data_IF_907262719180
#
_entry.id   IF_907262719180
#
_cell.length_a   1.000
_cell.length_b   1.000
_cell.length_c   1.000
_cell.angle_alpha   90.00
_cell.angle_beta   90.00
_cell.angle_gamma   90.00
#
_symmetry.space_group_name_H-M   'P 1'
#
loop_
_entity.id
_entity.type
_entity.pdbx_description
1 polymer ?
#
# COMPACT_ATOMS: atom_id res chain seq x y z
N UNK A 1 -28.18 -11.77 -8.21
CA UNK A 1 -28.07 -12.22 -6.80
C UNK A 1 -27.68 -11.29 -6.00
N UNK A 2 -27.46 -11.45 -4.47
CA UNK A 2 -26.60 -10.92 -3.72
C UNK A 2 -25.30 -11.29 -3.84
N UNK A 3 -24.96 -10.02 -3.93
CA UNK A 3 -22.94 -10.49 -4.10
C UNK A 3 -22.54 -11.19 -3.26
N UNK A 4 -21.26 -11.65 -3.16
CA UNK A 4 -20.60 -12.37 -1.78
C UNK A 4 -19.86 -11.47 -0.90
N UNK A 5 -20.70 -12.15 -0.35
CA UNK A 5 -19.78 -10.92 1.29
C UNK A 5 -18.23 -11.40 1.39
N UNK A 6 -17.64 -10.16 1.67
CA UNK A 6 -16.35 -10.05 1.92
C UNK A 6 -15.29 -10.38 3.39
N UNK A 7 -14.67 -10.93 3.57
CA UNK A 7 -14.34 -11.12 5.36
C UNK A 7 -13.12 -10.47 5.11
N UNK A 8 -12.21 -9.80 6.06
CA UNK A 8 -11.19 -9.84 6.48
C UNK A 8 -10.63 -10.76 7.62
N UNK A 9 -9.61 -11.51 7.01
CA UNK A 9 -9.02 -12.50 7.87
C UNK A 9 -7.44 -12.30 7.98
N UNK A 10 -6.47 -11.16 7.75
CA UNK A 10 -5.95 -10.99 8.07
C UNK A 10 -4.82 -9.95 7.98
N UNK A 11 -4.01 -9.26 8.45
CA UNK A 11 -3.43 -8.00 8.52
C UNK A 11 -2.19 -8.30 8.45
N UNK A 12 -1.21 -6.93 7.95
CA UNK A 12 0.10 -7.02 8.08
C UNK A 12 0.69 -5.36 7.83
N UNK A 13 1.23 -5.12 8.69
CA UNK A 13 2.00 -3.69 8.41
C UNK A 13 3.33 -3.20 8.82
N UNK A 14 3.75 -2.48 8.30
CA UNK A 14 5.00 -1.44 8.13
C UNK A 14 4.82 -0.05 8.54
N UNK A 15 4.92 0.24 9.43
CA UNK A 15 4.99 1.74 9.42
C UNK A 15 5.92 2.31 10.70
N UNK A 16 6.45 3.82 10.66
CA UNK A 16 7.13 3.96 11.54
C UNK A 16 7.05 4.35 12.44
N UNK A 17 5.81 3.99 13.37
CA UNK A 17 5.20 3.72 14.57
C UNK A 17 5.59 1.94 14.87
N UNK A 18 5.59 1.11 14.24
CA UNK A 18 5.67 0.21 14.35
C UNK A 18 5.69 -0.81 13.17
N UNK A 19 6.34 -2.25 13.91
CA UNK A 19 6.11 -3.29 12.24
C UNK A 19 5.55 -4.17 12.90
N UNK A 20 4.50 -5.01 12.41
CA UNK A 20 3.44 -5.94 12.84
C UNK A 20 2.52 -5.23 13.60
N UNK A 21 1.39 -5.76 13.60
CA UNK A 21 0.07 -5.06 14.26
C UNK A 21 0.16 -5.13 15.56
N UNK A 22 0.56 -5.79 17.34
CA UNK A 22 0.93 -4.99 18.31
C UNK A 22 1.78 -4.08 18.27
N UNK A 23 2.62 -4.04 17.47
CA UNK A 23 3.99 -2.59 18.02
C UNK A 23 3.46 -1.48 16.56
N UNK A 24 2.80 -1.36 15.84
CA UNK A 24 1.72 -0.36 14.97
C UNK A 24 0.91 -0.06 16.12
N UNK A 25 0.05 -0.79 16.52
CA UNK A 25 -0.85 -0.19 17.75
C UNK A 25 -0.77 0.24 18.61
N UNK A 26 0.29 -0.37 19.61
CA UNK A 26 0.81 0.60 20.41
C UNK A 26 1.68 1.99 20.17
N UNK A 27 2.62 1.67 18.83
CA UNK A 27 2.70 3.61 18.67
C UNK A 27 1.67 4.20 17.90
N UNK A 28 0.47 3.45 17.64
CA UNK A 28 -0.32 4.51 16.73
C UNK A 28 -1.13 5.41 18.24
N UNK A 29 -1.29 4.23 19.50
CA UNK A 29 -2.17 4.93 20.07
C UNK A 29 -0.45 5.72 21.49
N UNK A 30 0.26 5.48 21.02
CA UNK A 30 1.69 6.51 22.00
C UNK A 30 1.40 8.19 21.70
N UNK A 31 2.54 8.89 22.17
CA UNK A 31 2.52 10.05 21.75
C UNK A 31 3.27 10.43 20.14
N UNK A 32 2.73 11.01 19.49
CA UNK A 32 3.19 11.41 17.92
C UNK A 32 4.55 11.54 17.39
N UNK A 33 5.19 10.80 17.05
CA UNK A 33 6.51 11.58 16.69
C UNK A 33 6.66 12.86 15.90
N UNK A 34 7.43 13.19 16.12
CA UNK A 34 8.18 14.85 15.52
C UNK A 34 8.51 14.16 14.28
N UNK A 35 8.50 15.36 13.20
CA UNK A 35 9.30 14.92 11.78
C UNK A 35 8.68 14.09 10.92
N UNK A 36 9.41 13.87 10.22
CA UNK A 36 8.91 12.44 9.03
C UNK A 36 9.24 10.92 9.79
N UNK A 37 8.18 10.47 8.85
CA UNK A 37 7.43 9.30 9.56
C UNK A 37 8.54 8.09 8.72
N UNK A 38 9.68 8.01 9.19
CA UNK A 38 10.70 6.92 8.34
C UNK A 38 10.73 5.68 9.00
N UNK A 39 10.58 4.49 8.48
CA UNK A 39 10.72 3.64 8.69
C UNK A 39 12.37 3.53 8.75
N UNK A 40 12.91 3.47 10.58
CA UNK A 40 14.38 3.00 10.56
C UNK A 40 14.50 1.43 10.78
N UNK A 41 13.90 0.73 11.51
CA UNK A 41 14.62 -0.82 12.19
C UNK A 41 14.35 -1.52 10.98
N UNK A 42 13.48 -1.57 10.01
CA UNK A 42 13.19 -2.12 8.97
C UNK A 42 14.01 -3.37 8.40
N UNK A 43 14.02 -4.69 8.82
CA UNK A 43 15.40 -5.44 7.64
C UNK A 43 14.39 -6.21 6.63
N UNK A 44 14.75 -6.24 5.65
CA UNK A 44 13.85 -6.75 4.37
C UNK A 44 14.57 -8.11 4.05
N UNK A 45 15.58 -8.59 4.33
CA UNK A 45 16.47 -9.46 4.74
C UNK A 45 15.33 -11.04 5.17
N UNK A 46 14.99 -10.78 5.75
CA UNK A 46 13.92 -12.30 6.36
C UNK A 46 12.68 -12.56 5.67
N UNK A 47 12.26 -11.47 4.59
CA UNK A 47 11.52 -11.39 3.40
C UNK A 47 11.40 -12.04 2.35
N UNK A 48 12.76 -12.74 2.17
CA UNK A 48 13.02 -12.70 0.35
C UNK A 48 14.21 -14.25 0.96
N UNK A 49 13.89 -15.21 0.16
CA UNK A 49 14.58 -16.14 -0.18
C UNK A 49 15.61 -16.34 0.04
N UNK A 50 16.88 -15.15 -0.43
CA UNK A 50 17.96 -14.62 -0.94
C UNK A 50 18.31 -13.43 -0.92
N UNK A 51 19.31 -12.62 -0.07
CA UNK A 51 19.63 -11.20 -0.47
C UNK A 51 19.57 -10.41 -1.22
N UNK A 52 20.14 -11.04 -2.56
CA UNK A 52 20.35 -10.46 -3.52
C UNK A 52 19.01 -10.04 -3.98
N UNK A 53 17.52 -10.62 -3.91
CA UNK A 53 15.96 -10.68 -4.30
C UNK A 53 16.14 -9.11 -3.34
N UNK A 54 16.17 -9.14 -2.10
CA UNK A 54 15.69 -7.81 -1.70
C UNK A 54 16.34 -6.44 -2.61
N UNK A 55 17.86 -6.53 -2.80
CA UNK A 55 18.60 -5.10 -3.46
C UNK A 55 18.08 -5.27 -5.02
N UNK A 56 16.81 -6.28 -5.62
CA UNK A 56 16.26 -6.05 -6.43
C UNK A 56 15.21 -5.84 -6.12
N UNK A 57 14.21 -5.46 -5.61
CA UNK A 57 12.90 -4.87 -4.79
C UNK A 57 13.14 -3.36 -4.85
N UNK A 58 12.62 -2.64 -4.98
CA UNK A 58 12.25 -1.26 -4.43
C UNK A 58 11.91 -0.94 -3.06
N UNK A 59 12.15 -0.09 -2.14
CA UNK A 59 11.99 -0.04 -0.67
C UNK A 59 10.57 -0.50 -0.75
N UNK A 60 9.73 0.49 -1.73
CA UNK A 60 7.95 0.38 -1.49
C UNK A 60 7.63 -1.27 -1.56
N UNK A 61 8.43 -1.85 -2.69
CA UNK A 61 7.89 -3.34 -3.12
C UNK A 61 8.39 -4.32 -1.77
N UNK A 62 9.27 -3.98 -1.17
CA UNK A 62 10.29 -4.44 0.00
C UNK A 62 9.19 -4.32 0.93
N UNK A 63 8.77 -3.48 1.18
CA UNK A 63 7.25 -3.30 2.43
C UNK A 63 6.09 -3.71 2.16
N UNK A 64 5.22 -3.67 0.73
CA UNK A 64 4.87 -4.72 0.60
C UNK A 64 4.81 -5.98 0.31
N UNK A 65 5.95 -6.69 -0.03
CA UNK A 65 6.48 -8.07 0.52
C UNK A 65 6.14 -8.71 2.03
N UNK A 66 6.84 -7.62 2.55
CA UNK A 66 6.64 -7.84 4.62
C UNK A 66 5.48 -7.81 5.24
N UNK A 67 4.66 -6.61 4.84
CA UNK A 67 3.10 -6.60 5.28
C UNK A 67 2.45 -7.90 5.07
N UNK A 68 2.67 -8.02 2.96
CA UNK A 68 2.00 -9.29 2.77
C UNK A 68 2.39 -11.16 3.20
N UNK A 69 3.50 -10.70 4.06
CA UNK A 69 4.01 -12.17 4.92
C UNK A 69 3.53 -12.18 6.03
N UNK A 70 2.94 -10.77 6.83
CA UNK A 70 2.51 -10.84 8.25
C UNK A 70 0.88 -11.11 8.01
N UNK A 71 0.14 -10.43 6.47
CA UNK A 71 -1.31 -11.05 7.03
C UNK A 71 -1.49 -12.37 6.17
N UNK A 72 -0.72 -13.24 5.91
CA UNK A 72 -0.67 -14.11 4.96
C UNK A 72 -0.35 -15.19 6.59
N UNK A 73 0.33 -14.85 7.33
CA UNK A 73 0.99 -15.66 8.84
C UNK A 73 -0.77 -15.59 9.80
N UNK A 74 -1.23 -13.80 9.35
CA UNK A 74 -2.28 -14.43 10.65
C UNK A 74 -3.73 -15.10 10.18
N UNK A 75 -3.48 -14.85 8.93
CA UNK A 75 -4.84 -15.29 7.76
C UNK A 75 -4.47 -17.00 8.50
N UNK A 76 -3.72 -17.02 7.90
CA UNK A 76 -3.33 -19.12 8.15
C UNK A 76 -3.34 -19.35 6.68
N UNK A 77 -3.77 -21.07 6.15
CA UNK A 77 -3.54 -21.77 5.13
C UNK A 77 -4.93 -21.30 4.52
N UNK A 78 -4.53 -20.73 3.23
CA UNK A 78 -5.72 -20.35 2.29
C UNK A 78 -6.19 -21.96 1.33
N UNK A 79 -7.52 -21.89 1.15
CA UNK A 79 -8.03 -23.10 0.57
C UNK A 79 -8.37 -22.87 -1.00
N UNK A 80 -8.38 -21.88 -1.71
CA UNK A 80 -8.70 -21.29 -3.05
C UNK A 80 -7.98 -21.79 -3.51
N UNK A 81 -8.24 -21.76 -4.56
CA UNK A 81 -7.66 -22.63 -6.25
C UNK A 81 -6.80 -20.94 -6.54
N UNK A 82 -5.02 -21.34 -6.90
CA UNK A 82 -3.90 -20.16 -6.70
C UNK A 82 -4.79 -19.36 -8.22
N UNK A 83 -5.34 -19.78 -9.26
CA UNK A 83 -5.98 -18.62 -10.00
C UNK A 83 -6.85 -17.69 -10.02
N UNK A 84 -7.58 -18.02 -8.38
CA UNK A 84 -8.42 -17.38 -7.95
C UNK A 84 -8.07 -16.32 -6.90
N UNK A 85 -7.05 -16.26 -6.50
CA UNK A 85 -6.19 -15.78 -5.56
C UNK A 85 -5.26 -14.57 -6.15
N UNK A 86 -5.90 -13.35 -5.93
CA UNK A 86 -5.45 -11.96 -6.58
C UNK A 86 -4.19 -11.32 -5.87
N UNK A 87 -3.71 -10.31 -6.23
CA UNK A 87 -3.18 -8.95 -5.32
C UNK A 87 -3.36 -7.76 -5.94
N UNK A 88 -4.08 -6.76 -5.27
CA UNK A 88 -4.07 -5.20 -5.39
C UNK A 88 -3.25 -4.44 -4.24
N UNK A 89 -2.15 -4.08 -4.51
CA UNK A 89 -1.48 -3.01 -4.01
C UNK A 89 -1.20 -1.98 -4.56
N UNK A 90 -1.75 -0.59 -4.12
CA UNK A 90 -1.92 0.49 -4.41
C UNK A 90 -0.73 1.43 -4.28
N UNK A 91 -0.02 2.46 -4.81
CA UNK A 91 0.41 2.94 -4.82
C UNK A 91 0.57 4.74 -5.48
N UNK A 92 1.16 5.46 -4.79
CA UNK A 92 1.10 6.77 -5.62
C UNK A 92 2.25 7.29 -6.33
N UNK A 93 3.24 6.66 -6.18
CA UNK A 93 4.80 6.83 -7.26
C UNK A 93 4.83 5.57 -7.60
N UNK A 94 5.07 4.29 -7.13
CA UNK A 94 5.86 2.84 -7.17
C UNK A 94 7.60 3.42 -6.50
N UNK A 95 8.23 2.71 -7.70
CA UNK A 95 10.11 2.36 -7.33
C UNK A 95 10.51 3.92 -7.34
N UNK A 96 10.21 4.83 -6.71
CA UNK A 96 10.74 6.03 -6.92
C UNK A 96 12.82 6.22 -6.82
N UNK A 97 13.02 5.66 -5.51
CA UNK A 97 14.02 5.64 -5.20
C UNK A 97 14.86 5.00 -5.67
N UNK A 98 14.46 4.04 -6.32
CA UNK A 98 15.17 3.31 -7.33
C UNK A 98 15.42 3.81 -8.98
N UNK A 99 14.50 4.97 -9.66
CA UNK A 99 14.56 5.63 -10.61
C UNK A 99 15.34 6.89 -10.06
N UNK A 100 15.20 7.40 -9.07
CA UNK A 100 16.49 8.69 -8.69
C UNK A 100 18.19 7.97 -8.45
N UNK A 101 17.60 6.98 -7.89
CA UNK A 101 19.18 6.47 -7.66
C UNK A 101 19.70 5.82 -9.35
N UNK A 102 19.03 5.31 -10.04
CA UNK A 102 19.93 4.73 -10.89
C UNK A 102 19.76 6.43 -12.41
N UNK A 103 18.91 7.37 -12.20
CA UNK A 103 19.24 8.18 -12.78
C UNK A 103 20.58 9.26 -12.57
N UNK A 104 20.75 8.59 -11.26
CA UNK A 104 22.65 9.21 -10.22
C UNK A 104 23.51 8.85 -10.82
N UNK A 105 23.17 7.33 -10.89
CA UNK A 105 24.31 6.18 -11.76
C UNK A 105 24.24 6.88 -13.19
N UNK A 106 23.42 6.87 -13.83
CA UNK A 106 23.79 7.39 -15.28
C UNK A 106 24.59 8.83 -15.63
N UNK A 107 24.05 9.68 -14.86
CA UNK A 107 24.47 10.92 -15.14
C UNK A 107 25.84 10.99 -14.46
N UNK A 108 26.65 10.25 -13.46
CA UNK A 108 27.78 10.07 -12.48
C UNK A 108 28.85 9.08 -13.55
N UNK A 109 28.38 8.01 -13.79
CA UNK A 109 28.69 6.99 -14.85
C UNK A 109 28.63 6.46 -15.68
N UNK A 110 27.81 6.84 -16.42
CA UNK A 110 26.96 6.80 -18.01
C UNK A 110 26.28 5.71 -17.80
N UNK A 111 25.49 5.63 -19.27
CA UNK A 111 24.26 5.07 -19.51
C UNK A 111 24.56 3.16 -19.15
N UNK A 112 25.95 2.69 -19.40
CA UNK A 112 26.49 1.37 -19.54
C UNK A 112 26.21 0.80 -17.95
N UNK A 113 26.46 1.39 -16.53
CA UNK A 113 26.03 1.15 -15.45
C UNK A 113 24.53 1.53 -14.78
N UNK A 114 23.76 1.65 -15.35
CA UNK A 114 22.25 1.80 -15.55
C UNK A 114 22.35 0.24 -15.01
N UNK A 115 21.30 -0.02 -13.93
CA UNK A 115 20.64 -1.17 -13.44
C UNK A 115 19.72 -1.61 -14.53
N UNK A 116 20.13 -2.70 -14.72
CA UNK A 116 19.09 -3.84 -15.77
C UNK A 116 17.56 -3.75 -15.45
N UNK A 117 17.71 -4.24 -14.15
CA UNK A 117 16.23 -4.16 -13.00
C UNK A 117 15.70 -2.62 -12.73
N UNK A 118 16.12 -1.21 -13.40
CA UNK A 118 16.21 -0.13 -13.29
C UNK A 118 14.13 -0.27 -13.79
N UNK A 119 13.94 -0.74 -14.68
CA UNK A 119 12.55 -1.18 -15.08
C UNK A 119 11.53 -1.66 -14.29
N UNK A 120 12.08 -2.91 -14.08
CA UNK A 120 10.58 -4.06 -13.06
C UNK A 120 10.79 -3.43 -11.83
N UNK A 121 11.92 -2.92 -11.27
CA UNK A 121 11.59 -1.82 -10.30
C UNK A 121 10.95 -0.68 -9.64
N UNK A 122 11.14 -0.04 -10.78
CA UNK A 122 10.24 1.37 -10.75
C UNK A 122 8.95 1.18 -10.87
N UNK A 123 8.48 0.57 -11.54
CA UNK A 123 7.20 0.30 -11.98
C UNK A 123 5.99 0.21 -10.96
N UNK A 124 5.23 0.73 -11.05
CA UNK A 124 4.08 0.70 -9.68
C UNK A 124 3.40 -0.93 -9.97
N UNK A 125 3.41 -1.23 -10.83
CA UNK A 125 2.79 -3.03 -10.17
C UNK A 125 4.20 -3.76 -10.10
N UNK A 126 4.88 -3.27 -9.40
CA UNK A 126 6.41 -4.21 -9.05
C UNK A 126 5.91 -4.76 -7.68
N UNK A 127 5.06 -3.82 -7.10
CA UNK A 127 4.96 -4.43 -5.47
C UNK A 127 3.60 -5.81 -5.58
N UNK A 128 2.58 -5.63 -6.72
CA UNK A 128 1.24 -6.61 -6.36
C UNK A 128 2.39 -7.68 -7.30
N UNK A 129 3.05 -7.77 -8.30
CA UNK A 129 4.12 -8.73 -8.96
C UNK A 129 4.79 -9.58 -8.57
N UNK A 130 5.57 -9.03 -7.37
CA UNK A 130 6.75 -9.53 -6.24
C UNK A 130 5.95 -10.47 -5.39
N UNK A 131 5.07 -9.90 -4.85
CA UNK A 131 4.13 -10.69 -4.00
C UNK A 131 3.09 -11.74 -4.57
N UNK A 132 2.58 -11.54 -6.07
CA UNK A 132 2.13 -12.43 -6.23
C UNK A 132 3.11 -13.49 -6.88
N UNK A 133 4.30 -13.39 -7.54
CA UNK A 133 5.34 -14.59 -7.49
C UNK A 133 6.20 -14.97 -5.94
N UNK A 134 5.82 -14.60 -5.02
CA UNK A 134 6.39 -15.13 -3.74
C UNK A 134 5.48 -15.58 -2.63
N UNK A 135 4.17 -15.66 -3.05
CA UNK A 135 3.13 -16.62 -2.65
C UNK A 135 2.21 -17.59 -3.62
N UNK A 136 2.71 -17.49 -5.09
CA UNK A 136 2.15 -18.04 -6.05
C UNK A 136 0.59 -17.51 -6.18
N UNK A 137 0.13 -16.71 -6.05
CA UNK A 137 -0.94 -16.22 -6.36
C UNK A 137 -1.07 -15.64 -7.89
N UNK A 138 -1.75 -16.49 -8.48
CA UNK A 138 -2.23 -16.82 -10.49
C UNK A 138 -3.18 -16.09 -10.83
N UNK A 139 -3.99 -15.49 -10.17
CA UNK A 139 -5.24 -14.89 -10.00
C UNK A 139 -4.75 -13.10 -10.20
N UNK A 140 -5.50 -12.06 -10.87
CA UNK A 140 -5.32 -10.90 -11.31
C UNK A 140 -4.26 -10.07 -9.88
N UNK A 141 -3.24 -10.05 -10.78
CA UNK A 141 -2.24 -8.87 -10.24
C UNK A 141 -1.92 -7.39 -11.01
N UNK A 142 -2.14 -6.65 -9.95
CA UNK A 142 -3.12 -5.19 -10.32
C UNK A 142 -2.56 -4.33 -9.33
N UNK A 143 -2.03 -3.01 -9.85
CA UNK A 143 -1.66 -1.49 -8.92
C UNK A 143 -2.62 -0.72 -9.58
N UNK A 144 -3.13 0.00 -8.18
CA UNK A 144 -4.26 0.75 -8.35
C UNK A 144 -3.28 1.97 -8.33
N UNK A 145 -3.21 3.26 -8.87
CA UNK A 145 -2.32 4.35 -9.16
C UNK A 145 -3.27 5.54 -8.70
N UNK A 146 -3.71 5.66 -7.93
CA UNK A 146 -4.43 7.09 -7.54
C UNK A 146 -4.23 8.28 -5.82
N UNK A 147 -2.76 8.38 -6.21
CA UNK A 147 -2.24 9.10 -5.39
C UNK A 147 -2.46 8.76 -3.81
N UNK A 148 -2.66 9.45 -2.88
CA UNK A 148 -3.22 9.04 -1.37
C UNK A 148 -4.39 8.15 -1.17
N UNK A 149 -4.92 8.24 -2.12
CA UNK A 149 -6.03 6.94 -2.23
C UNK A 149 -5.57 5.73 -2.68
N UNK A 150 -4.83 5.38 -3.47
CA UNK A 150 -3.78 3.88 -4.39
C UNK A 150 -4.51 3.14 -3.05
N UNK A 151 -4.03 3.06 -1.85
CA UNK A 151 -4.37 1.61 -0.84
C UNK A 151 -5.78 1.70 -0.48
N UNK A 152 -6.68 2.57 -0.07
CA UNK A 152 -8.30 2.49 -0.14
C UNK A 152 -8.55 1.73 -1.11
N UNK A 153 -8.26 2.76 -2.21
CA UNK A 153 -9.34 2.18 -3.94
C UNK A 153 -9.05 0.46 -3.90
N UNK A 154 -7.64 0.07 -3.43
CA UNK A 154 -6.82 -1.45 -4.11
C UNK A 154 -8.00 -2.48 -3.35
N UNK A 155 -8.29 -1.80 -1.82
CA UNK A 155 -8.81 -2.62 -0.88
C UNK A 155 -10.71 -2.77 -1.28
N UNK A 156 -10.99 -1.53 -1.93
CA UNK A 156 -12.23 -1.50 -2.16
C UNK A 156 -12.53 -2.11 -3.76
N UNK A 157 -11.54 -2.70 -4.28
CA UNK A 157 -11.80 -3.01 -5.43
C UNK A 157 -11.32 -4.47 -5.85
N UNK A 158 -10.80 -4.93 -4.69
CA UNK A 158 -10.47 -6.25 -4.32
C UNK A 158 -11.58 -6.78 -3.71
N UNK A 159 -12.17 -6.20 -3.00
CA UNK A 159 -13.61 -6.17 -2.05
C UNK A 159 -15.01 -6.65 -3.47
N UNK A 160 -14.42 -5.78 -4.83
CA UNK A 160 -15.63 -5.76 -5.65
C UNK A 160 -15.10 -7.41 -6.43
N UNK A 161 -13.79 -7.53 -6.64
CA UNK A 161 -13.56 -9.10 -7.59
C UNK A 161 -14.07 -9.73 -6.45
N UNK A 162 -14.13 -10.21 -4.97
CA UNK A 162 -14.40 -11.36 -4.51
C UNK A 162 -15.81 -11.26 -4.75
N UNK A 163 -16.82 -9.91 -4.31
CA UNK A 163 -18.08 -9.67 -4.89
C UNK A 163 -18.47 -10.30 -5.81
N UNK A 164 -17.60 -10.01 -6.80
CA UNK A 164 -18.43 -10.51 -8.33
C UNK A 164 -18.08 -11.77 -8.50
N UNK A 165 -17.53 -12.45 -7.67
CA UNK A 165 -16.98 -13.73 -8.09
C UNK A 165 -16.13 -14.04 -9.03
N UNK A 166 -14.68 -13.14 -9.16
CA UNK A 166 -13.88 -12.79 -9.64
C UNK A 166 -12.98 -13.69 -9.08
N UNK A 167 -12.30 -13.43 -7.87
CA UNK A 167 -11.17 -13.73 -6.43
C UNK A 167 -12.22 -14.93 -5.69
N UNK A 168 -11.72 -15.55 -5.06
CA UNK A 168 -11.76 -16.00 -3.66
C UNK A 168 -11.20 -15.48 -2.76
N UNK A 169 -9.75 -15.16 -2.99
CA UNK A 169 -9.08 -14.40 -2.18
C UNK A 169 -8.36 -13.39 -2.75
N UNK A 170 -8.11 -12.17 -1.92
CA UNK A 170 -7.02 -11.13 -2.56
C UNK A 170 -6.44 -10.73 -1.70
N UNK A 171 -4.61 -10.40 -1.73
CA UNK A 171 -3.77 -9.69 -0.89
C UNK A 171 -4.01 -8.19 -1.46
N UNK A 172 -4.80 -7.25 -0.55
CA UNK A 172 -5.46 -6.04 -0.57
C UNK A 172 -4.86 -4.93 0.12
N UNK A 173 -4.11 -3.87 -0.37
CA UNK A 173 -3.96 -2.90 0.24
C UNK A 173 -2.77 -1.76 -0.41
N UNK A 174 -1.94 -1.08 0.39
CA UNK A 174 -1.20 0.00 -0.50
C UNK A 174 0.24 -0.13 0.17
N UNK A 175 1.40 0.60 -0.51
CA UNK A 175 2.55 0.73 -0.36
C UNK A 175 3.46 1.76 -0.63
N UNK A 176 4.24 2.66 0.09
CA UNK A 176 4.80 3.57 -0.71
C UNK A 176 6.03 4.26 0.63
N UNK A 177 6.99 4.67 -0.46
CA UNK A 177 8.57 4.85 -0.20
C UNK A 177 9.14 6.06 -0.45
N UNK A 178 8.07 7.33 -0.47
CA UNK A 178 8.58 8.78 -1.22
C UNK A 178 9.98 9.24 -0.82
N UNK A 179 10.76 8.94 -0.12
CA UNK A 179 11.28 9.78 0.58
C UNK A 179 13.20 9.86 -0.37
N UNK A 180 12.76 10.38 -1.39
CA UNK A 180 13.90 10.53 -2.23
C UNK A 180 13.76 12.48 -2.51
N UNK A 181 15.09 12.86 -2.68
CA UNK A 181 15.20 14.19 -2.93
C UNK A 181 14.41 15.14 -3.57
N UNK A 182 14.10 14.43 -4.94
CA UNK A 182 13.44 14.78 -6.07
C UNK A 182 12.07 15.10 -5.66
N UNK A 183 10.99 13.95 -4.26
CA UNK A 183 9.90 14.22 -3.74
C UNK A 183 10.15 15.06 -3.01
N UNK A 184 10.89 15.17 -2.07
CA UNK A 184 10.83 16.24 -1.09
C UNK A 184 10.98 17.30 -1.21
N UNK A 185 11.69 17.85 -2.18
CA UNK A 185 11.40 19.04 -2.93
C UNK A 185 10.36 19.57 -3.58
N UNK A 186 9.94 18.43 -4.59
CA UNK A 186 8.60 18.77 -4.91
C UNK A 186 7.57 19.23 -4.16
N UNK A 187 7.30 18.20 -2.77
CA UNK A 187 6.47 18.45 -2.02
C UNK A 187 6.64 19.95 -1.04
N UNK A 188 8.07 20.12 -0.79
CA UNK A 188 8.36 21.70 -0.34
C UNK A 188 8.14 22.52 -1.26
N UNK A 189 8.59 22.59 -2.34
CA UNK A 189 7.83 23.48 -3.37
C UNK A 189 6.65 24.24 -3.51
N UNK A 190 5.75 22.86 -3.42
CA UNK A 190 4.18 23.13 -3.92
C UNK A 190 3.53 23.44 -2.03
N UNK A 191 4.73 23.91 -1.00
CA UNK A 191 4.61 24.30 0.24
C UNK A 191 3.07 23.44 0.82
N UNK A 192 3.11 21.56 0.69
CA UNK A 192 2.41 20.79 1.03
C UNK A 192 2.53 20.04 2.51
N UNK A 193 3.76 20.36 2.59
CA UNK A 193 4.92 20.08 3.44
C UNK A 193 4.58 20.75 4.84
N UNK A 194 4.13 20.54 6.39
CA UNK A 194 3.99 21.30 7.45
C UNK A 194 5.84 21.62 7.48
N UNK A 195 5.44 23.06 7.88
CA UNK A 195 6.49 23.48 8.17
C UNK A 195 6.98 22.97 10.21
N UNK A 196 5.79 22.49 10.56
CA UNK A 196 5.80 22.25 11.89
C UNK A 196 6.53 21.06 12.86
N UNK A 197 6.76 20.18 11.51
CA UNK A 197 6.87 18.99 11.37
C UNK A 197 5.65 18.05 12.28
N UNK A 198 4.34 18.52 12.46
CA UNK A 198 3.35 17.83 13.39
C UNK A 198 2.30 18.18 12.02
N UNK A 199 1.71 16.53 12.07
CA UNK A 199 0.39 16.30 11.65
C UNK A 199 -0.51 16.69 12.24
N UNK A 200 -1.70 17.62 12.35
CA UNK A 200 -2.51 18.16 12.52
C UNK A 200 -4.07 18.15 12.19
N UNK A 201 -4.67 16.90 11.58
CA UNK A 201 -5.53 16.64 10.77
C UNK A 201 -7.08 17.58 11.32
N UNK A 202 -7.83 18.20 10.20
CA UNK A 202 -9.14 19.13 10.83
C UNK A 202 -8.91 20.28 12.11
N UNK A 203 -7.36 20.00 12.33
CA UNK A 203 -7.24 21.24 13.66
C UNK A 203 -6.85 23.07 12.19
N UNK A 204 -7.77 23.91 13.27
CA UNK A 204 -7.43 24.86 12.60
C UNK A 204 -6.28 25.74 12.42
N UNK A 205 -5.23 25.18 13.01
CA UNK A 205 -3.63 25.68 12.65
C UNK A 205 -2.52 24.62 12.10
N UNK A 206 -3.52 23.76 11.15
CA UNK A 206 -2.87 22.97 10.60
C UNK A 206 -1.81 23.49 9.47
N UNK A 207 -1.00 23.48 9.22
CA UNK A 207 0.00 24.08 8.16
C UNK A 207 0.65 23.31 7.07
N UNK A 208 -0.07 21.80 6.53
CA UNK A 208 0.39 21.16 5.56
C UNK A 208 0.53 19.29 6.28
N UNK A 209 1.14 18.43 5.64
CA UNK A 209 0.97 17.16 5.83
C UNK A 209 2.60 16.93 6.12
N UNK A 210 2.80 15.95 6.89
CA UNK A 210 3.76 15.47 6.89
C UNK A 210 4.16 13.93 6.86
N UNK A 211 5.29 14.00 5.65
CA UNK A 211 5.74 12.90 4.97
C UNK A 211 5.85 11.20 5.45
N UNK A 212 5.30 10.49 5.36
CA UNK A 212 5.59 9.05 5.95
C UNK A 212 5.78 8.03 4.62
N UNK A 213 6.38 6.70 4.94
CA UNK A 213 6.34 5.66 4.12
C UNK A 213 6.08 4.41 5.17
N UNK A 214 5.49 3.46 4.46
CA UNK A 214 5.19 2.30 4.83
C UNK A 214 4.35 1.68 3.88
N UNK A 215 3.87 0.56 4.42
CA UNK A 215 2.88 -0.74 3.87
C UNK A 215 1.90 -1.47 4.38
N UNK A 216 0.10 -1.40 4.50
CA UNK A 216 -0.51 -1.83 4.53
C UNK A 216 -1.36 -2.90 3.81
N UNK A 217 -1.35 -3.97 4.18
CA UNK A 217 -2.04 -5.29 3.63
C UNK A 217 -2.66 -5.91 4.07
N UNK A 218 -4.33 -6.05 3.72
CA UNK A 218 -5.15 -7.02 4.60
C UNK A 218 -5.25 -8.65 3.86
N UNK A 219 -5.60 -9.55 4.15
CA UNK A 219 -6.40 -10.81 3.18
C UNK A 219 -7.69 -10.23 3.29
N UNK A 220 -8.14 -10.65 2.35
CA UNK A 220 -9.59 -10.39 1.80
C UNK A 220 -10.14 -12.11 1.56
N UNK A 221 -11.38 -12.18 1.80
CA UNK A 221 -11.30 -13.82 1.45
C UNK A 221 -13.25 -14.08 1.36
N UNK A 222 -13.71 -14.71 0.71
CA UNK A 222 -14.96 -14.79 0.10
C UNK A 222 -15.61 -15.40 1.31
N UNK A 223 -16.74 -14.89 2.17
CA UNK A 223 -16.61 -15.21 3.70
C UNK A 223 -16.97 -16.15 3.69
N UNK A 224 -18.06 -16.97 3.17
CA UNK A 224 -18.69 -18.23 3.35
C UNK A 224 -17.46 -19.72 3.57
N UNK A 225 -16.12 -19.19 2.61
CA UNK A 225 -15.07 -20.07 2.59
C UNK A 225 -14.23 -19.51 3.57
N UNK A 226 -14.15 -18.42 3.82
CA UNK A 226 -13.52 -18.43 4.92
C UNK A 226 -14.32 -18.83 6.33
N UNK A 227 -15.18 -18.83 6.32
CA UNK A 227 -15.92 -19.71 8.02
C UNK A 227 -15.83 -21.51 7.80
N UNK A 228 -16.04 -21.70 6.49
CA UNK A 228 -15.67 -23.05 6.19
C UNK A 228 -14.29 -23.67 6.42
N UNK A 229 -13.36 -23.09 6.49
CA UNK A 229 -11.62 -23.77 6.73
C UNK A 229 -11.62 -22.84 8.19
N UNK A 230 -12.81 -22.42 9.18
CA UNK A 230 -12.62 -22.17 10.27
C UNK A 230 -11.57 -20.67 9.80
N UNK A 231 -11.42 -20.13 9.63
CA UNK A 231 -10.78 -18.67 9.75
C UNK A 231 -11.61 -17.95 10.87
N UNK A 232 -10.13 -17.16 11.64
CA UNK A 232 -10.79 -15.95 12.51
C UNK A 232 -11.12 -14.97 11.56
N UNK A 233 -12.45 -14.82 11.58
CA UNK A 233 -13.07 -13.19 10.32
C UNK A 233 -12.77 -11.83 11.34
N UNK A 234 -11.93 -11.16 10.93
CA UNK A 234 -11.61 -9.81 12.31
C UNK A 234 -12.51 -8.56 11.94
N UNK A 235 -12.82 -8.61 10.42
CA UNK A 235 -14.44 -7.48 9.94
C UNK A 235 -14.99 -8.14 8.71
N UNK A 236 -15.70 -7.43 8.16
CA UNK A 236 -16.61 -7.26 7.00
C UNK A 236 -16.45 -6.16 5.90
N UNK A 237 -15.75 -6.18 4.88
CA UNK A 237 -16.02 -5.06 3.72
C UNK A 237 -17.12 -4.65 3.51
N UNK A 238 -17.98 -4.00 3.84
CA UNK A 238 -19.19 -3.90 3.82
C UNK A 238 -19.67 -3.10 2.04
N UNK A 239 -18.79 -2.11 1.93
CA UNK A 239 -19.13 -1.50 0.68
C UNK A 239 -17.86 -0.55 0.50
N UNK A 240 -17.05 0.31 -0.47
CA UNK A 240 -16.45 1.33 -0.95
C UNK A 240 -17.13 2.08 -2.54
N UNK A 241 -16.25 3.21 -2.56
CA UNK A 241 -16.63 4.24 -3.31
C UNK A 241 -15.54 4.69 -3.74
N UNK A 242 -15.54 5.50 -5.17
CA UNK A 242 -14.27 6.57 -5.33
C UNK A 242 -15.06 7.60 -6.33
N UNK A 243 -15.00 8.61 -5.86
CA UNK A 243 -15.21 9.97 -6.77
C UNK A 243 -14.15 10.26 -7.39
N UNK A 244 -14.22 11.40 -8.02
CA UNK A 244 -13.43 12.88 -8.36
C UNK A 244 -14.18 13.86 -8.39
N UNK A 245 -13.30 14.69 -7.88
CA UNK A 245 -14.03 16.62 -7.39
C UNK A 245 -14.25 17.02 -9.14
N UNK A 246 -13.17 16.99 -9.94
CA UNK A 246 -13.23 17.37 -11.12
C UNK A 246 -13.40 18.93 -11.04
N UNK A 247 -12.11 19.62 -10.41
CA UNK A 247 -12.19 21.11 -9.50
C UNK A 247 -10.69 21.67 -9.80
N UNK A 248 -9.69 21.37 -9.51
CA UNK A 248 -8.54 21.30 -9.23
C UNK A 248 -7.46 19.98 -9.39
N UNK A 249 -5.60 20.55 -9.74
CA UNK A 249 -5.63 19.46 -9.77
C UNK A 249 -4.84 18.85 -8.58
N UNK A 250 -4.38 19.74 -7.64
CA UNK A 250 -4.24 19.49 -6.08
C UNK A 250 -5.20 20.17 -5.01
N UNK A 251 -6.32 20.75 -4.89
CA UNK A 251 -6.96 21.39 -4.26
C UNK A 251 -8.11 21.18 -4.09
N UNK A 252 -8.66 20.80 -2.73
CA UNK A 252 -9.87 19.81 -2.71
C UNK A 252 -11.06 20.84 -2.88
N UNK A 253 -12.47 20.14 -3.68
CA UNK A 253 -13.46 21.19 -4.36
C UNK A 253 -13.96 21.65 -2.89
N UNK A 254 -14.62 23.18 -3.02
CA UNK A 254 -15.04 23.99 -1.90
C UNK A 254 -16.23 22.95 -1.41
N UNK A 255 -16.40 23.24 0.26
CA UNK A 255 -17.60 22.34 0.59
C UNK A 255 -17.42 21.03 0.53
N UNK A 256 -16.21 20.43 0.16
CA UNK A 256 -15.97 18.96 -0.29
C UNK A 256 -16.99 17.75 -0.39
N UNK A 257 -17.74 18.51 -2.11
CA UNK A 257 -19.03 17.32 -2.66
C UNK A 257 -18.12 16.51 -2.64
N UNK A 258 -16.95 16.16 -3.35
CA UNK A 258 -16.58 15.08 -4.02
C UNK A 258 -16.57 13.90 -2.47
N UNK A 259 -15.75 14.30 -1.41
CA UNK A 259 -15.83 13.61 -0.58
C UNK A 259 -17.06 12.97 0.03
N UNK A 260 -18.11 13.96 0.45
CA UNK A 260 -19.75 14.03 0.89
C UNK A 260 -19.90 12.39 -0.17
N UNK A 261 -20.15 12.88 -1.51
CA UNK A 261 -20.66 12.21 -2.46
C UNK A 261 -19.71 10.64 -2.31
N UNK A 262 -19.05 10.56 -1.77
CA UNK A 262 -18.23 9.16 -2.20
C UNK A 262 -18.65 8.63 -0.87
N UNK A 263 -18.92 8.99 0.50
CA UNK A 263 -19.20 8.27 1.56
C UNK A 263 -20.89 7.92 1.26
N UNK A 264 -21.51 8.93 0.85
CA UNK A 264 -22.79 8.54 0.48
C UNK A 264 -23.37 6.97 -0.27
N UNK A 265 -22.16 7.25 -1.47
CA UNK A 265 -21.95 6.23 -2.03
C UNK A 265 -21.30 4.51 -1.65
N UNK A 266 -20.69 4.98 -0.70
CA UNK A 266 -19.43 3.91 0.15
C UNK A 266 -20.88 2.75 0.83
#
# INVERSE_FOLDING_TARGET
MPGRRVAVTGLGVVASCGIGIEAFWEGLCGPAPEGERRVTDFDPTPHFDNPKEARRADRCTQFAIAASDMALAQAGDLVADPLRRGVLIGTGIGGIETLETQIKVMLEKGERRVSPFLVPMMMPNAAPAAVSMRHGFQGPAENTCTACAAGTHAIANAARMITHGRCDVVLAGGSEAPFVRAAIAGFTNMTALSSSGVSRPFDAGRDGFVMGEGSGVLVLEEWEMAERRGARILAEVLGGASTADAHHITAPSPGGVGAIACMELA
#
